data_IF_485613752422
#
_entry.id   IF_485613752422
#
_cell.length_a   1.000
_cell.length_b   1.000
_cell.length_c   1.000
_cell.angle_alpha   90.00
_cell.angle_beta   90.00
_cell.angle_gamma   90.00
#
_symmetry.space_group_name_H-M   'P 1'
#
loop_
_entity.id
_entity.type
_entity.pdbx_description
1 polymer ?
#
# COMPACT_ATOMS: atom_id res chain seq x y z
N UNK A 1 -1.02 -15.22 0.44
CA UNK A 1 -0.25 -14.60 -0.64
C UNK A 1 0.59 -13.81 -0.17
N UNK A 2 0.58 -12.87 0.73
CA UNK A 2 1.94 -12.10 1.62
C UNK A 2 2.55 -12.76 1.91
N UNK A 3 2.01 -13.52 2.90
CA UNK A 3 2.20 -14.58 4.03
C UNK A 3 3.48 -15.69 3.42
N UNK A 4 3.51 -16.02 2.37
CA UNK A 4 4.20 -16.56 1.19
C UNK A 4 5.18 -15.94 0.78
N UNK A 5 5.09 -14.87 0.47
CA UNK A 5 6.37 -14.53 0.23
C UNK A 5 7.33 -13.74 1.85
N UNK A 6 6.38 -13.72 2.48
CA UNK A 6 6.86 -13.19 4.12
C UNK A 6 8.15 -14.12 4.45
N UNK A 7 8.10 -15.13 4.51
CA UNK A 7 9.40 -16.41 4.63
C UNK A 7 10.36 -15.70 4.40
N UNK A 8 10.79 -15.15 3.35
CA UNK A 8 11.73 -14.75 2.18
C UNK A 8 12.31 -13.47 2.22
N UNK A 9 11.46 -12.41 3.52
CA UNK A 9 12.01 -11.32 3.35
C UNK A 9 11.84 -11.24 4.75
N UNK A 10 13.47 -10.51 5.18
CA UNK A 10 13.69 -9.94 6.83
C UNK A 10 14.28 -8.14 6.58
N UNK A 11 14.67 -7.78 7.90
CA UNK A 11 15.18 -6.46 7.39
C UNK A 11 16.14 -6.63 8.52
N UNK A 12 17.38 -6.24 8.42
CA UNK A 12 19.02 -6.14 9.27
C UNK A 12 19.42 -4.42 8.26
N UNK A 13 20.27 -4.16 9.08
CA UNK A 13 20.76 -3.00 9.39
C UNK A 13 19.86 -1.69 8.03
N UNK A 14 18.87 -1.37 8.40
CA UNK A 14 17.66 -0.58 8.18
C UNK A 14 17.50 -0.75 6.37
N UNK A 15 17.85 -1.90 5.98
CA UNK A 15 17.64 -2.17 4.72
C UNK A 15 16.55 -3.46 4.60
N UNK A 16 15.85 -4.03 3.58
CA UNK A 16 15.26 -5.42 3.51
C UNK A 16 15.97 -6.16 2.98
N UNK A 17 16.04 -7.16 3.31
CA UNK A 17 16.65 -8.48 2.50
C UNK A 17 16.02 -9.61 1.58
N UNK A 18 15.84 -9.65 0.63
CA UNK A 18 15.40 -10.29 -0.10
C UNK A 18 15.85 -12.10 -0.15
N UNK A 19 15.42 -13.17 0.41
CA UNK A 19 16.19 -14.53 0.14
C UNK A 19 15.66 -15.22 -0.94
N UNK A 20 16.55 -15.95 -1.37
CA UNK A 20 16.53 -16.37 -3.19
C UNK A 20 14.86 -17.03 -2.81
N UNK A 21 13.99 -16.78 -3.77
CA UNK A 21 12.56 -16.91 -3.96
C UNK A 21 12.29 -17.94 -5.01
N UNK A 22 11.75 -19.69 -4.73
CA UNK A 22 11.92 -20.74 -5.23
C UNK A 22 11.16 -20.21 -6.52
N UNK A 23 11.37 -21.22 -7.70
CA UNK A 23 10.41 -20.50 -9.01
C UNK A 23 9.59 -21.68 -8.59
N UNK A 24 8.66 -22.42 -7.59
CA UNK A 24 7.61 -22.79 -7.39
C UNK A 24 6.59 -21.91 -6.67
N UNK A 25 7.05 -20.52 -5.90
CA UNK A 25 6.56 -19.58 -5.88
C UNK A 25 6.07 -18.60 -6.68
N UNK A 26 6.95 -18.47 -7.36
CA UNK A 26 7.01 -17.48 -9.06
C UNK A 26 5.70 -18.27 -9.96
N UNK A 27 5.46 -19.24 -10.03
CA UNK A 27 4.35 -20.48 -10.65
C UNK A 27 3.29 -19.90 -10.23
N UNK A 28 3.13 -20.21 -8.53
CA UNK A 28 1.77 -19.99 -7.58
C UNK A 28 1.44 -18.02 -7.72
N UNK A 29 2.43 -17.79 -7.88
CA UNK A 29 1.63 -16.16 -7.48
C UNK A 29 1.47 -15.54 -8.72
N UNK A 30 2.32 -15.91 -9.75
CA UNK A 30 2.52 -15.18 -11.23
C UNK A 30 4.04 -13.89 -11.38
N UNK A 31 4.68 -14.47 -12.12
CA UNK A 31 6.07 -13.83 -12.17
C UNK A 31 5.57 -12.26 -11.85
N UNK A 32 5.14 -11.72 -12.76
CA UNK A 32 4.60 -10.00 -12.74
C UNK A 32 4.50 -10.05 -11.07
N UNK A 33 3.49 -10.43 -10.40
CA UNK A 33 3.37 -10.04 -8.93
C UNK A 33 4.62 -10.67 -8.03
N UNK A 34 5.18 -11.28 -8.61
CA UNK A 34 6.62 -11.18 -7.68
C UNK A 34 7.38 -9.84 -7.84
N UNK A 35 7.72 -9.99 -9.05
CA UNK A 35 8.72 -8.84 -9.34
C UNK A 35 8.30 -7.58 -9.37
N UNK A 36 6.49 -6.48 -8.98
CA UNK A 36 6.39 -6.04 -8.89
C UNK A 36 6.74 -5.70 -6.76
N UNK A 37 6.76 -6.75 -6.04
CA UNK A 37 6.67 -6.66 -5.03
C UNK A 37 8.22 -6.58 -4.98
N UNK A 38 9.22 -7.09 -5.79
CA UNK A 38 11.00 -6.73 -5.48
C UNK A 38 11.06 -5.42 -5.80
N UNK A 39 10.42 -4.99 -6.80
CA UNK A 39 10.89 -3.95 -6.65
C UNK A 39 10.35 -2.57 -6.40
N UNK A 40 9.61 -2.62 -5.60
CA UNK A 40 8.63 -2.09 -4.17
C UNK A 40 9.71 -2.09 -2.92
N UNK A 41 10.75 -3.51 -3.36
CA UNK A 41 11.33 -3.69 -1.66
C UNK A 41 12.55 -2.40 -2.29
N UNK A 42 12.89 -2.79 -3.46
CA UNK A 42 14.30 -1.95 -3.77
C UNK A 42 14.02 -0.72 -3.75
N UNK A 43 12.83 0.22 -3.97
CA UNK A 43 12.51 1.17 -4.04
C UNK A 43 12.24 1.50 -1.83
N UNK A 44 11.97 1.20 -1.75
CA UNK A 44 11.66 0.87 0.20
C UNK A 44 13.48 1.45 0.17
N UNK A 45 14.67 0.58 -0.32
CA UNK A 45 15.86 0.09 0.33
C UNK A 45 16.75 1.63 -0.03
N UNK A 46 16.13 2.43 -1.34
CA UNK A 46 16.42 3.38 -1.63
C UNK A 46 16.45 4.47 -1.03
N UNK A 47 14.72 4.69 -0.20
CA UNK A 47 14.25 5.61 0.53
C UNK A 47 15.20 5.59 1.82
N UNK A 48 15.46 4.40 2.13
CA UNK A 48 16.25 4.04 3.60
C UNK A 48 17.80 4.24 3.57
N UNK A 49 18.09 4.34 2.13
CA UNK A 49 19.71 4.73 2.34
C UNK A 49 20.07 6.56 2.01
N UNK A 50 18.75 7.16 1.83
CA UNK A 50 18.73 8.47 1.39
C UNK A 50 18.38 9.18 2.75
N UNK A 51 17.94 8.52 3.88
CA UNK A 51 17.11 8.73 5.44
C UNK A 51 15.90 9.21 5.10
N UNK A 52 15.14 9.08 3.61
CA UNK A 52 13.69 9.46 3.92
C UNK A 52 13.03 8.49 5.36
N UNK A 53 13.00 7.24 5.24
CA UNK A 53 12.77 6.63 5.92
C UNK A 53 13.98 5.60 6.60
N UNK A 54 13.17 5.18 7.95
CA UNK A 54 13.76 4.11 8.75
C UNK A 54 12.77 2.41 9.08
N UNK A 55 13.53 1.59 8.61
CA UNK A 55 13.32 0.48 8.50
C UNK A 55 13.74 -0.41 9.36
N UNK A 56 12.91 -0.51 10.80
CA UNK A 56 13.13 -1.38 11.65
C UNK A 56 12.91 -2.85 11.44
N UNK A 57 14.04 -4.06 12.91
CA UNK A 57 14.15 -5.30 12.48
C UNK A 57 13.07 -6.15 12.26
N UNK A 58 12.08 -5.41 12.85
CA UNK A 58 10.36 -6.16 12.53
C UNK A 58 9.60 -6.11 11.36
N UNK A 59 10.39 -5.59 10.50
CA UNK A 59 9.66 -4.73 9.09
C UNK A 59 9.08 -3.96 9.28
N UNK A 60 8.94 -2.90 10.11
CA UNK A 60 8.55 -1.32 10.69
C UNK A 60 9.06 -0.40 9.79
N UNK A 61 8.27 0.05 8.72
CA UNK A 61 8.93 0.72 8.10
C UNK A 61 8.24 2.29 8.46
N UNK A 62 8.91 3.85 8.66
CA UNK A 62 8.79 5.05 9.26
C UNK A 62 8.95 5.57 8.89
N UNK A 63 8.78 6.80 8.29
CA UNK A 63 9.28 8.21 7.48
C UNK A 63 10.02 9.17 8.33
N UNK A 64 10.59 9.61 8.68
CA UNK A 64 12.24 10.21 9.16
C UNK A 64 11.40 11.43 10.11
N UNK A 65 10.59 11.78 9.17
CA UNK A 65 10.00 13.32 9.43
C UNK A 65 8.36 13.03 9.94
N UNK A 66 8.07 12.29 10.16
CA UNK A 66 6.58 11.80 11.11
C UNK A 66 6.52 11.60 12.49
N UNK A 67 6.25 12.84 12.80
CA UNK A 67 6.45 13.54 14.47
C UNK A 67 4.90 13.53 15.43
N UNK A 68 4.28 12.58 14.49
CA UNK A 68 2.78 12.33 14.81
C UNK A 68 2.21 10.97 14.87
N UNK A 69 2.92 10.07 15.98
CA UNK A 69 2.47 9.07 16.02
C UNK A 69 1.10 9.07 17.22
N UNK A 70 -0.09 9.41 16.37
CA UNK A 70 -1.43 9.35 16.89
C UNK A 70 -1.84 7.86 17.05
N UNK A 71 -2.17 7.17 18.30
CA UNK A 71 -2.73 5.89 17.96
C UNK A 71 -4.25 5.75 18.86
N UNK A 72 -5.00 7.06 18.24
CA UNK A 72 -6.39 7.29 18.39
C UNK A 72 -6.93 6.73 17.43
N UNK A 73 -7.85 6.01 17.93
CA UNK A 73 -9.61 5.76 16.87
C UNK A 73 -9.78 6.86 15.66
N UNK A 74 -9.75 6.63 14.72
CA UNK A 74 -10.54 8.34 13.63
C UNK A 74 -9.08 8.68 13.38
N UNK A 75 -7.84 8.32 13.38
CA UNK A 75 -6.40 9.06 13.19
C UNK A 75 -6.67 8.61 11.30
N UNK A 76 -6.11 9.57 10.29
CA UNK A 76 -5.57 9.05 9.41
C UNK A 76 -4.19 8.67 9.62
N UNK A 77 -3.37 7.46 9.23
CA UNK A 77 -2.06 7.17 8.64
C UNK A 77 -1.55 6.73 7.69
N UNK A 78 -0.71 6.77 7.30
CA UNK A 78 0.41 5.50 6.23
C UNK A 78 1.27 4.99 6.87
N UNK A 79 1.43 3.60 6.75
CA UNK A 79 2.20 2.62 7.46
C UNK A 79 2.83 2.31 6.12
N UNK A 80 4.35 2.00 6.07
CA UNK A 80 5.27 1.27 5.10
C UNK A 80 4.91 0.02 5.48
N UNK A 81 4.86 -0.95 4.60
CA UNK A 81 5.47 -2.47 4.38
C UNK A 81 6.25 -2.81 3.59
N UNK A 82 6.65 -3.70 3.78
CA UNK A 82 7.70 -4.34 2.79
C UNK A 82 7.03 -5.12 1.04
N UNK A 83 5.80 -5.41 1.56
CA UNK A 83 4.73 -5.45 0.35
C UNK A 83 3.69 -5.00 -0.24
N UNK A 84 3.88 -3.64 1.08
CA UNK A 84 2.90 -2.25 0.10
C UNK A 84 2.77 -1.22 1.32
N UNK A 85 1.24 -0.54 0.94
CA UNK A 85 1.11 0.55 1.70
C UNK A 85 -0.17 0.05 2.45
N UNK A 86 -0.19 0.29 3.98
CA UNK A 86 -1.51 0.43 5.11
C UNK A 86 -1.71 1.69 5.80
N UNK A 87 -3.42 1.81 4.71
CA UNK A 87 -3.60 3.32 4.93
C UNK A 87 -4.96 3.22 5.97
N UNK A 88 -4.75 3.92 7.25
CA UNK A 88 -5.61 3.56 7.98
C UNK A 88 -6.12 5.06 7.86
N UNK A 89 -7.94 4.90 7.40
CA UNK A 89 -8.81 6.41 7.27
C UNK A 89 -9.92 6.49 8.72
N UNK A 90 -9.96 7.61 8.69
CA UNK A 90 -11.17 8.06 9.55
C UNK A 90 -12.60 7.67 8.64
N UNK A 91 -13.85 7.36 8.95
CA UNK A 91 -14.94 6.96 7.94
C UNK A 91 -15.11 8.47 6.75
N UNK A 92 -15.02 9.79 7.74
CA UNK A 92 -14.81 10.42 6.32
C UNK A 92 -13.51 10.93 5.48
N UNK A 93 -12.62 10.09 5.65
CA UNK A 93 -11.49 10.66 4.74
C UNK A 93 -11.11 9.23 4.02
N UNK A 94 -12.24 7.84 4.47
CA UNK A 94 -13.04 6.84 3.98
C UNK A 94 -13.37 6.88 2.66
N UNK A 95 -14.17 8.19 3.20
CA UNK A 95 -15.44 8.06 1.72
C UNK A 95 -14.81 9.25 0.49
N UNK A 96 -13.73 9.95 1.09
CA UNK A 96 -13.28 10.60 0.50
C UNK A 96 -12.62 10.34 -0.77
N UNK A 97 -11.44 9.45 -0.30
CA UNK A 97 -10.65 8.58 -0.93
C UNK A 97 -11.41 7.73 -1.89
N UNK A 98 -12.64 7.05 -1.46
CA UNK A 98 -13.71 6.55 -2.51
C UNK A 98 -14.14 7.25 -3.68
N UNK A 99 -14.42 9.06 -3.56
CA UNK A 99 -14.53 9.53 -4.52
C UNK A 99 -13.58 9.98 -5.47
N UNK A 100 -12.43 9.85 -4.84
CA UNK A 100 -11.10 10.10 -5.40
C UNK A 100 -11.05 8.66 -6.56
N UNK A 101 -10.79 7.31 -6.03
CA UNK A 101 -11.24 6.49 -6.90
C UNK A 101 -11.93 6.28 -8.17
N UNK A 102 -13.23 6.47 -7.37
CA UNK A 102 -14.26 6.82 -8.23
C UNK A 102 -14.02 7.56 -9.73
N UNK A 103 -13.43 8.84 -9.67
CA UNK A 103 -13.02 9.81 -10.54
C UNK A 103 -12.13 9.31 -10.91
N UNK A 104 -10.44 8.90 -10.74
CA UNK A 104 -9.49 7.98 -11.14
C UNK A 104 -10.27 6.75 -12.25
N UNK A 105 -11.29 5.67 -11.63
CA UNK A 105 -12.09 4.77 -12.54
C UNK A 105 -12.79 5.73 -13.94
N UNK A 106 -13.55 7.22 -13.69
CA UNK A 106 -13.93 7.86 -14.93
C UNK A 106 -13.26 8.41 -15.22
N UNK A 107 -11.55 8.44 -15.42
CA UNK A 107 -10.33 9.07 -15.89
C UNK A 107 -10.64 10.87 -15.88
N UNK A 108 -11.69 11.17 -14.42
CA UNK A 108 -11.77 12.93 -14.42
C UNK A 108 -10.98 13.16 -13.51
N UNK A 109 -9.98 12.29 -12.81
CA UNK A 109 -8.78 12.60 -11.23
C UNK A 109 -8.14 13.60 -11.93
N UNK A 110 -7.49 14.50 -11.18
CA UNK A 110 -6.27 15.17 -11.04
C UNK A 110 -5.32 14.59 -10.97
N UNK A 111 -3.97 14.22 -11.22
CA UNK A 111 -2.88 13.93 -11.10
C UNK A 111 -2.24 14.17 -9.29
N UNK A 112 -2.62 15.39 -8.82
CA UNK A 112 -2.63 15.63 -7.28
C UNK A 112 -3.38 14.73 -6.59
N UNK A 113 -4.90 14.51 -7.11
CA UNK A 113 -5.78 13.38 -6.10
C UNK A 113 -5.37 12.47 -6.30
N UNK A 114 -4.47 11.98 -7.06
CA UNK A 114 -3.90 10.82 -7.48
C UNK A 114 -2.99 10.16 -6.67
N UNK A 115 -2.18 11.25 -7.01
CA UNK A 115 -0.64 11.63 -6.08
C UNK A 115 -0.77 11.54 -4.29
N UNK A 116 -1.87 12.20 -4.08
CA UNK A 116 -1.89 11.80 -2.51
C UNK A 116 -2.12 10.88 -1.54
N UNK A 117 -2.92 10.15 -2.54
CA UNK A 117 -3.49 8.30 -2.44
C UNK A 117 -2.02 7.21 -2.65
N UNK A 118 -1.54 7.61 -3.78
CA UNK A 118 -0.90 6.56 -4.48
C UNK A 118 0.30 7.39 -4.56
N UNK A 119 1.71 6.55 -4.50
CA UNK A 119 2.71 6.71 -5.01
C UNK A 119 2.83 7.12 -6.94
N UNK A 120 4.31 7.65 -7.19
CA UNK A 120 4.61 7.94 -8.33
C UNK A 120 4.93 6.70 -8.97
N UNK A 121 5.37 5.65 -8.27
CA UNK A 121 6.14 4.39 -8.59
C UNK A 121 4.45 3.78 -9.10
N UNK A 122 3.65 3.72 -7.90
CA UNK A 122 1.80 2.57 -7.96
C UNK A 122 1.38 3.23 -9.39
N UNK A 123 1.88 4.81 -9.29
CA UNK A 123 0.53 5.39 -10.54
C UNK A 123 1.29 5.24 -11.84
N UNK A 124 2.72 4.46 -12.01
CA UNK A 124 3.03 3.92 -13.66
C UNK A 124 2.43 2.81 -13.78
N UNK A 125 2.37 1.76 -12.66
CA UNK A 125 1.08 0.53 -12.37
C UNK A 125 -0.03 0.75 -13.17
N UNK A 126 -0.44 1.30 -12.79
CA UNK A 126 -2.06 2.58 -13.16
C UNK A 126 -2.52 3.05 -14.92
N UNK A 127 -1.16 3.11 -15.30
CA UNK A 127 -1.89 3.20 -16.67
C UNK A 127 -2.18 2.50 -17.73
N UNK A 128 -2.73 1.13 -16.85
CA UNK A 128 -3.55 -0.18 -17.86
C UNK A 128 -4.20 -0.37 -17.29
N UNK A 129 -4.79 -0.64 -15.76
CA UNK A 129 -5.29 -1.03 -15.62
C UNK A 129 -7.31 -0.31 -14.86
N UNK A 130 -7.23 0.92 -15.12
CA UNK A 130 -7.27 2.07 -14.70
C UNK A 130 -8.55 1.40 -14.73
N UNK A 131 -9.89 1.42 -15.12
CA UNK A 131 -11.18 1.65 -14.40
C UNK A 131 -11.94 0.69 -13.68
N UNK A 132 -12.09 -0.54 -13.86
CA UNK A 132 -12.60 -2.06 -12.96
C UNK A 132 -11.99 -1.82 -11.36
N UNK A 133 -10.44 -1.72 -11.70
CA UNK A 133 -9.40 -1.78 -10.58
C UNK A 133 -10.24 -0.82 -9.37
N UNK A 134 -10.00 0.48 -9.68
CA UNK A 134 -10.42 1.72 -8.65
C UNK A 134 -12.00 2.13 -8.45
N UNK A 135 -12.95 1.34 -9.64
CA UNK A 135 -14.41 1.06 -9.18
C UNK A 135 -14.58 -0.22 -8.46
N UNK A 136 -14.06 -0.96 -8.52
CA UNK A 136 -13.79 -1.93 -7.60
C UNK A 136 -12.98 -1.63 -6.10
N UNK A 137 -12.30 -0.68 -6.35
CA UNK A 137 -11.37 -0.22 -5.02
C UNK A 137 -12.28 0.68 -4.11
N UNK A 138 -13.12 1.78 -4.91
CA UNK A 138 -14.09 2.38 -4.15
C UNK A 138 -15.68 1.59 -4.11
N UNK A 139 -15.66 0.72 -4.37
CA UNK A 139 -16.71 0.39 -3.85
C UNK A 139 -16.89 -0.77 -2.21
N UNK A 140 -15.30 -1.54 -2.73
CA UNK A 140 -14.75 -2.01 -1.67
C UNK A 140 -14.87 -1.30 -0.42
N UNK A 141 -13.92 0.11 -0.77
CA UNK A 141 -14.10 0.83 0.58
C UNK A 141 -15.14 1.42 1.14
N UNK A 142 -16.15 1.70 0.48
CA UNK A 142 -17.34 2.08 0.67
C UNK A 142 -18.32 1.04 1.22
N UNK A 143 -18.68 0.24 0.73
CA UNK A 143 -18.96 -1.47 1.51
C UNK A 143 -18.23 -1.52 2.68
N UNK A 144 -16.91 -1.42 3.50
CA UNK A 144 -16.59 -1.75 4.73
C UNK A 144 -16.60 -0.56 5.42
N UNK A 145 -16.56 0.59 4.79
CA UNK A 145 -16.59 2.09 5.69
C UNK A 145 -18.82 1.85 6.18
N UNK A 146 -19.62 1.88 5.59
CA UNK A 146 -20.66 1.39 5.39
C UNK A 146 -20.96 0.70 6.48
N UNK A 147 -22.30 1.09 7.71
CA UNK A 147 -22.70 0.71 8.63
C UNK A 147 -21.95 0.55 10.26
N UNK A 148 -20.52 1.64 10.03
CA UNK A 148 -19.67 1.64 11.24
C UNK A 148 -18.86 2.89 11.17
N UNK A 149 -18.50 3.46 12.66
CA UNK A 149 -18.07 5.07 13.10
C UNK A 149 -16.72 4.68 13.29
N UNK A 150 -15.78 3.81 13.02
CA UNK A 150 -15.01 3.45 13.47
C UNK A 150 -13.54 3.48 12.06
N UNK A 151 -13.75 3.58 11.12
CA UNK A 151 -13.14 4.12 9.83
C UNK A 151 -13.09 2.72 9.49
N UNK A 152 -11.47 2.65 8.72
CA UNK A 152 -11.11 1.20 7.78
C UNK A 152 -9.44 1.17 7.96
N UNK A 153 -9.15 0.43 7.69
CA UNK A 153 -7.83 0.17 7.17
C UNK A 153 -7.57 -0.64 5.46
N UNK A 154 -7.07 0.44 4.77
CA UNK A 154 -6.88 -0.39 3.92
C UNK A 154 -5.45 -0.83 3.35
N UNK A 155 -5.15 -2.00 2.95
CA UNK A 155 -3.40 -2.19 2.45
C UNK A 155 -4.18 -2.67 1.05
N UNK A 156 -2.60 -1.78 0.33
CA UNK A 156 -2.70 -2.05 -1.12
C UNK A 156 -1.15 -2.20 -1.09
N UNK A 157 -0.49 -3.32 -2.26
CA UNK A 157 0.54 -3.69 -1.90
C UNK A 157 1.40 -3.04 -3.42
N UNK A 158 2.28 -3.43 -3.54
CA UNK A 158 3.16 -2.93 -4.90
C UNK A 158 2.52 -3.25 -5.79
N UNK A 159 2.12 -4.82 -6.21
CA UNK A 159 1.54 -5.06 -6.73
C UNK A 159 0.19 -5.10 -7.42
N UNK A 160 -0.46 -3.52 -6.73
CA UNK A 160 -1.84 -3.65 -7.03
C UNK A 160 -2.81 -4.48 -6.39
N UNK A 161 -2.54 -4.94 -5.79
CA UNK A 161 -3.54 -6.23 -4.74
C UNK A 161 -3.76 -5.59 -3.80
N UNK A 162 -5.24 -5.52 -3.31
CA UNK A 162 -5.61 -4.91 -1.76
C UNK A 162 -6.97 -5.15 -1.12
N UNK A 163 -6.99 -4.96 -0.05
CA UNK A 163 -8.06 -5.72 0.84
C UNK A 163 -8.00 -4.80 1.97
N UNK A 164 -9.42 -4.70 2.28
CA UNK A 164 -9.86 -3.70 3.54
C UNK A 164 -10.47 -4.64 4.96
N UNK A 165 -9.71 -4.01 5.93
CA UNK A 165 -10.27 -4.37 7.28
C UNK A 165 -10.48 -3.33 8.16
N UNK A 166 -10.89 -3.67 9.39
CA UNK A 166 -11.52 -2.50 10.22
C UNK A 166 -10.81 -2.33 11.11
N UNK A 167 -10.82 -0.76 11.51
CA UNK A 167 -9.97 -0.23 12.24
C UNK A 167 -10.02 -0.57 14.01
#
# INVERSE_FOLDING_TARGET
MINTLEQFVSAEDNQLIVEEIPKSVYNALGHDFVDEILEGIEELNELALDGEIIITENETIYETDDTSFNVQGGVNKVVYKWYGRVRYFSTSSANTFAGVAKKVGNGAATVGAVAAYFSAGTTALFGGLTTIYFHGLSDAVTKRNSGHNCGIILHVTWASVYWTARQ
#
